data_IF_296560843159
#
_entry.id   IF_296560843159
#
_cell.length_a   1.000
_cell.length_b   1.000
_cell.length_c   1.000
_cell.angle_alpha   90.00
_cell.angle_beta   90.00
_cell.angle_gamma   90.00
#
_symmetry.space_group_name_H-M   'P 1'
#
loop_
_entity.id
_entity.type
_entity.pdbx_description
1 polymer ?
#
# COMPACT_ATOMS: atom_id res chain seq x y z
N UNK A 1 -14.13 -61.04 -13.91
CA UNK A 1 -13.57 -59.95 -14.74
C UNK A 1 -14.62 -58.86 -14.08
N UNK A 2 -14.33 -58.29 -13.10
CA UNK A 2 -14.89 -56.79 -12.78
C UNK A 2 -14.13 -55.53 -13.36
N UNK A 3 -14.75 -54.99 -14.66
CA UNK A 3 -14.07 -53.91 -14.79
C UNK A 3 -14.35 -52.48 -13.71
N UNK A 4 -13.01 -52.35 -13.33
CA UNK A 4 -13.30 -51.83 -12.15
C UNK A 4 -13.14 -49.93 -12.70
N UNK A 5 -14.44 -49.46 -12.37
CA UNK A 5 -14.41 -47.92 -12.77
C UNK A 5 -13.27 -47.13 -12.02
N UNK A 6 -12.34 -47.13 -12.79
CA UNK A 6 -11.82 -45.60 -11.93
C UNK A 6 -11.94 -44.33 -12.00
N UNK A 7 -13.33 -43.74 -11.16
CA UNK A 7 -13.34 -42.92 -11.40
C UNK A 7 -12.61 -41.83 -10.91
N UNK A 8 -11.87 -40.81 -11.42
CA UNK A 8 -10.82 -39.63 -11.31
C UNK A 8 -11.65 -38.65 -10.15
N UNK A 9 -11.24 -38.84 -8.67
CA UNK A 9 -11.20 -37.62 -8.23
C UNK A 9 -11.10 -36.14 -8.61
N UNK A 10 -11.83 -35.49 -8.33
CA UNK A 10 -11.71 -33.93 -9.09
C UNK A 10 -10.30 -33.27 -8.77
N UNK A 11 -9.29 -32.96 -9.57
CA UNK A 11 -8.43 -32.12 -9.40
C UNK A 11 -8.60 -30.84 -7.96
N UNK A 12 -8.47 -31.59 -6.68
CA UNK A 12 -8.50 -30.20 -5.53
C UNK A 12 -7.44 -29.83 -5.57
N UNK A 13 -6.45 -30.03 -5.76
CA UNK A 13 -4.74 -29.84 -6.52
C UNK A 13 -4.30 -28.26 -6.38
N UNK A 14 -5.16 -27.48 -7.59
CA UNK A 14 -5.27 -25.91 -7.56
C UNK A 14 -5.71 -25.24 -7.13
N UNK A 15 -6.48 -25.23 -6.06
CA UNK A 15 -6.99 -24.82 -5.17
C UNK A 15 -6.34 -24.33 -3.55
N UNK A 16 -5.36 -25.77 -3.41
CA UNK A 16 -4.52 -25.66 -2.43
C UNK A 16 -3.46 -24.59 -2.55
N UNK A 17 -3.49 -24.89 -3.77
CA UNK A 17 -2.10 -23.06 -4.05
C UNK A 17 -3.11 -21.95 -3.85
N UNK A 18 -3.69 -22.01 -4.51
CA UNK A 18 -4.65 -20.65 -4.41
C UNK A 18 -4.45 -19.90 -3.05
N UNK A 19 -5.41 -20.76 -1.94
CA UNK A 19 -5.19 -20.61 -0.77
C UNK A 19 -4.10 -20.29 0.06
N UNK A 20 -2.91 -20.76 -0.46
CA UNK A 20 -1.49 -20.86 0.25
C UNK A 20 -1.25 -19.52 -0.10
N UNK A 21 -1.14 -19.16 -1.30
CA UNK A 21 -0.74 -17.53 -2.02
C UNK A 21 -1.72 -16.57 -1.40
N UNK A 22 -3.27 -16.87 -1.21
CA UNK A 22 -4.12 -15.77 -0.32
C UNK A 22 -3.31 -15.53 1.22
N UNK A 23 -3.16 -16.93 1.69
CA UNK A 23 -2.52 -17.12 2.68
C UNK A 23 -1.24 -15.78 3.36
N UNK A 24 -0.44 -16.42 2.42
CA UNK A 24 1.16 -15.62 2.33
C UNK A 24 0.64 -14.25 2.50
N UNK A 25 -0.19 -13.62 1.21
CA UNK A 25 -0.45 -12.35 0.80
C UNK A 25 -1.13 -11.48 2.29
N UNK A 26 -2.40 -12.36 2.82
CA UNK A 26 -3.08 -12.68 4.23
C UNK A 26 -1.53 -11.53 5.08
N UNK A 27 -0.86 -12.65 5.38
CA UNK A 27 0.34 -12.64 6.68
C UNK A 27 1.36 -11.58 6.08
N UNK A 28 1.72 -11.49 4.59
CA UNK A 28 2.39 -9.90 4.56
C UNK A 28 2.07 -9.12 4.75
N UNK A 29 0.69 -8.53 4.11
CA UNK A 29 -0.06 -7.61 4.45
C UNK A 29 -0.21 -7.11 6.15
N UNK A 30 -0.02 -8.35 6.89
CA UNK A 30 -0.76 -7.81 8.42
C UNK A 30 0.37 -7.82 9.24
N UNK A 31 1.93 -8.46 8.67
CA UNK A 31 2.69 -8.28 9.15
C UNK A 31 3.79 -6.82 9.18
N UNK A 32 3.37 -6.42 7.58
CA UNK A 32 4.02 -5.50 6.93
C UNK A 32 3.25 -4.26 6.83
N UNK A 33 1.87 -3.79 7.09
CA UNK A 33 1.01 -2.91 7.50
C UNK A 33 1.65 -2.68 8.95
N UNK A 34 1.75 -3.81 9.91
CA UNK A 34 2.19 -3.30 11.29
C UNK A 34 3.30 -2.37 11.49
N UNK A 35 3.70 -2.18 10.28
CA UNK A 35 5.18 -1.67 10.12
C UNK A 35 5.33 -0.20 9.39
N UNK A 36 4.23 -0.48 8.54
CA UNK A 36 3.61 0.83 7.90
C UNK A 36 3.14 1.77 8.42
N UNK A 37 2.41 1.78 9.75
CA UNK A 37 1.52 2.90 10.47
C UNK A 37 2.08 4.13 10.77
N UNK A 38 3.93 4.16 10.30
CA UNK A 38 4.37 5.17 10.27
C UNK A 38 5.36 6.35 8.97
N UNK A 39 4.24 5.83 8.02
CA UNK A 39 5.02 6.16 6.85
C UNK A 39 3.80 7.36 5.93
N UNK A 40 2.92 6.59 6.09
CA UNK A 40 1.51 7.58 5.20
C UNK A 40 1.75 8.97 5.35
N UNK A 41 2.69 9.80 6.36
CA UNK A 41 2.73 10.80 6.64
C UNK A 41 3.50 11.90 5.80
N UNK A 42 4.40 10.84 5.31
CA UNK A 42 5.50 11.40 4.81
C UNK A 42 5.89 12.58 3.51
N UNK A 43 4.79 12.36 3.04
CA UNK A 43 4.72 13.18 1.74
C UNK A 43 4.49 14.72 1.52
N UNK A 44 3.30 15.00 2.57
CA UNK A 44 2.55 15.82 2.75
C UNK A 44 3.06 17.09 3.34
N UNK A 45 4.02 16.89 4.07
CA UNK A 45 4.27 17.55 5.43
C UNK A 45 5.61 18.54 5.31
N UNK A 46 6.47 18.19 4.29
CA UNK A 46 7.31 18.98 3.08
C UNK A 46 7.05 19.88 2.45
N UNK A 47 5.87 20.22 1.83
CA UNK A 47 5.35 21.03 0.53
C UNK A 47 4.63 21.68 1.20
N UNK A 48 3.73 21.87 2.42
CA UNK A 48 3.04 22.87 2.84
C UNK A 48 4.22 23.75 3.79
N UNK A 49 5.24 23.77 4.05
CA UNK A 49 6.06 24.30 4.90
C UNK A 49 7.06 25.43 4.06
N UNK A 50 7.45 24.43 3.16
CA UNK A 50 7.64 25.25 1.79
C UNK A 50 6.87 26.02 1.01
N UNK A 51 5.73 25.75 0.65
CA UNK A 51 4.79 26.55 0.06
C UNK A 51 4.76 28.06 1.15
N UNK A 52 4.45 27.91 2.59
CA UNK A 52 4.04 29.14 3.43
C UNK A 52 5.31 30.21 3.49
N UNK A 53 6.36 29.63 3.49
CA UNK A 53 7.65 30.18 3.53
C UNK A 53 7.69 31.30 1.74
N UNK A 54 7.46 30.69 0.93
CA UNK A 54 6.94 31.50 -0.34
C UNK A 54 6.46 32.79 -0.34
N UNK A 55 5.15 32.39 0.39
CA UNK A 55 3.81 33.33 0.41
C UNK A 55 4.25 34.51 1.33
N UNK A 56 4.95 33.93 2.82
CA UNK A 56 5.71 35.39 3.39
C UNK A 56 6.60 35.97 3.23
N UNK A 57 7.49 35.69 2.38
CA UNK A 57 8.30 36.44 1.32
C UNK A 57 7.95 36.96 0.94
N UNK A 58 7.20 36.59 -0.46
CA UNK A 58 6.55 37.87 -1.17
C UNK A 58 5.32 38.40 -0.73
N UNK A 59 4.88 38.55 0.25
CA UNK A 59 3.54 39.56 1.20
C UNK A 59 4.87 40.52 1.85
N UNK A 60 5.79 39.88 2.18
CA UNK A 60 7.05 40.90 2.78
C UNK A 60 8.08 41.86 1.50
N UNK A 61 7.83 41.49 0.52
CA UNK A 61 8.69 42.23 0.01
C UNK A 61 8.14 42.99 -1.12
N UNK A 62 6.25 42.79 -1.30
CA UNK A 62 5.60 43.88 -1.68
C UNK A 62 5.24 44.95 -1.25
N UNK A 63 4.85 44.52 0.05
CA UNK A 63 4.99 45.57 1.59
C UNK A 63 6.23 46.96 1.30
N UNK A 64 7.38 46.31 1.32
CA UNK A 64 8.19 47.26 1.24
C UNK A 64 8.59 47.81 0.14
N UNK A 65 7.87 47.56 -0.98
CA UNK A 65 8.34 48.28 -3.11
C UNK A 65 7.26 49.64 -2.55
N UNK A 66 6.02 49.56 -1.92
CA UNK A 66 4.94 50.21 -1.40
C UNK A 66 5.43 51.51 -0.70
N UNK A 67 6.61 51.94 0.13
CA UNK A 67 6.69 52.81 0.68
C UNK A 67 7.54 54.11 -0.41
#
# INVERSE_FOLDING_TARGET
MADIRIEKKKPVWPWLFLVIILAVLAFLYFYGSMATDENDEVENTEIEEVADVYTSIVLSSNEVEFI
#
